data_IF_586835985203
#
_entry.id   IF_586835985203
#
_cell.length_a   1.000
_cell.length_b   1.000
_cell.length_c   1.000
_cell.angle_alpha   90.00
_cell.angle_beta   90.00
_cell.angle_gamma   90.00
#
_symmetry.space_group_name_H-M   'P 1'
#
loop_
_entity.id
_entity.type
_entity.pdbx_description
1 polymer ?
#
# COMPACT_ATOMS: atom_id res chain seq x y z
N UNK A 1 12.02 9.42 -0.48
CA UNK A 1 10.40 9.19 -0.21
C UNK A 1 10.25 8.16 -0.62
N UNK A 2 9.59 7.89 1.24
CA UNK A 2 9.21 6.49 2.09
C UNK A 2 7.74 6.40 1.51
N UNK A 3 7.28 5.08 1.00
CA UNK A 3 5.78 5.09 0.83
C UNK A 3 5.43 3.64 1.62
N UNK A 4 4.29 4.37 2.22
CA UNK A 4 3.68 3.13 3.51
C UNK A 4 2.17 2.72 2.90
N UNK A 5 1.97 1.65 3.38
CA UNK A 5 0.93 0.87 3.47
C UNK A 5 -0.32 0.93 4.73
N UNK A 6 -1.26 1.50 4.94
CA UNK A 6 -1.72 0.52 6.09
C UNK A 6 -3.01 -0.17 5.82
N UNK A 7 -2.85 -1.57 6.54
CA UNK A 7 -3.97 -2.11 6.50
C UNK A 7 -5.64 -1.87 7.02
N UNK A 8 -5.29 -1.01 7.89
CA UNK A 8 -6.59 -0.63 8.20
C UNK A 8 -7.10 0.72 7.79
N UNK A 9 -6.57 1.54 6.92
CA UNK A 9 -7.56 2.22 6.03
C UNK A 9 -7.34 2.03 4.77
N UNK A 10 -6.69 0.96 4.62
CA UNK A 10 -6.54 0.33 3.31
C UNK A 10 -5.94 1.43 2.44
N UNK A 11 -5.17 2.45 2.59
CA UNK A 11 -4.65 3.21 2.28
C UNK A 11 -2.89 3.45 2.09
N UNK A 12 -2.85 4.73 1.13
CA UNK A 12 -1.43 4.74 1.03
C UNK A 12 -0.52 6.32 1.63
N UNK A 13 0.27 6.09 2.04
CA UNK A 13 0.74 6.94 3.22
C UNK A 13 2.22 7.77 2.55
N UNK A 14 2.67 8.44 2.18
CA UNK A 14 3.85 9.34 2.27
C UNK A 14 4.90 9.92 2.80
N UNK A 15 6.08 9.73 3.62
CA UNK A 15 6.46 10.17 4.66
C UNK A 15 6.83 11.78 4.28
N UNK A 16 7.01 12.21 2.98
CA UNK A 16 7.32 13.71 2.65
C UNK A 16 5.76 14.30 2.44
N UNK A 17 4.65 13.67 2.52
CA UNK A 17 3.26 14.78 2.47
C UNK A 17 2.80 14.32 3.51
N UNK A 18 2.64 13.10 4.16
CA UNK A 18 2.02 12.96 5.71
C UNK A 18 3.52 12.72 6.36
N UNK A 19 2.38 13.77 7.57
CA UNK A 19 3.43 13.71 8.68
C UNK A 19 2.42 12.52 9.80
N UNK A 20 1.25 12.32 9.56
CA UNK A 20 0.49 11.42 10.42
C UNK A 20 0.24 10.11 9.68
N UNK A 21 1.38 9.07 9.97
CA UNK A 21 1.16 7.57 9.84
C UNK A 21 0.67 6.83 10.32
N UNK A 22 -0.06 5.75 10.27
CA UNK A 22 -0.27 5.17 11.52
C UNK A 22 -0.09 4.10 11.73
N UNK A 23 0.90 3.64 12.86
CA UNK A 23 1.16 2.75 13.26
C UNK A 23 1.39 1.40 12.94
N UNK A 24 0.04 1.11 12.30
CA UNK A 24 0.05 -0.56 11.37
C UNK A 24 0.49 0.17 10.26
N UNK A 25 0.85 1.02 9.30
CA UNK A 25 1.51 1.27 8.36
C UNK A 25 2.86 0.51 8.09
N UNK A 26 3.24 -0.13 6.85
CA UNK A 26 4.38 -0.47 6.46
C UNK A 26 5.09 0.08 5.72
N UNK A 27 6.15 -0.20 5.47
CA UNK A 27 6.77 0.37 4.64
C UNK A 27 7.10 -0.37 3.05
N UNK A 28 6.59 -0.04 2.38
CA UNK A 28 6.80 -1.06 1.07
C UNK A 28 7.81 0.06 0.11
N UNK A 29 8.05 -0.26 -0.70
CA UNK A 29 9.25 0.25 -1.89
C UNK A 29 8.14 0.64 -3.20
N UNK A 30 8.90 2.08 -4.10
CA UNK A 30 8.49 2.22 -4.89
C UNK A 30 7.95 1.72 -6.06
N UNK A 31 8.81 0.43 -6.82
CA UNK A 31 8.21 -0.13 -7.65
C UNK A 31 7.41 -1.23 -6.74
N UNK A 32 7.35 -1.36 -5.92
CA UNK A 32 5.85 -2.08 -5.16
C UNK A 32 4.90 -1.43 -5.21
N UNK A 33 4.79 -0.22 -4.66
CA UNK A 33 3.72 1.26 -4.88
C UNK A 33 3.23 1.02 -6.75
N UNK A 34 4.05 0.87 -7.26
CA UNK A 34 3.94 1.08 -8.56
C UNK A 34 3.08 -0.10 -9.60
N UNK A 35 3.52 -1.27 -9.25
CA UNK A 35 3.11 -2.47 -9.77
C UNK A 35 1.84 -2.71 -8.80
N UNK A 36 1.48 -2.57 -7.91
CA UNK A 36 0.37 -2.92 -7.17
C UNK A 36 -0.76 -1.67 -7.78
N UNK A 37 -0.31 -0.31 -8.30
CA UNK A 37 -1.16 0.65 -8.55
C UNK A 37 -1.50 -0.14 -10.07
N UNK A 38 -0.47 -0.39 -10.87
CA UNK A 38 -0.69 -1.33 -12.94
C UNK A 38 -1.83 -2.47 -12.30
N UNK A 39 -1.74 -3.14 -11.66
CA UNK A 39 -2.62 -4.00 -11.41
C UNK A 39 -3.96 -3.57 -11.16
N UNK A 40 -3.79 -2.62 -9.89
CA UNK A 40 -5.30 -2.39 -9.60
C UNK A 40 -6.13 -1.52 -11.44
N UNK A 41 -5.46 -0.99 -12.04
CA UNK A 41 -5.63 -0.22 -13.25
C UNK A 41 -6.10 -1.42 -14.09
N UNK A 42 -5.46 -2.51 -13.79
CA UNK A 42 -5.93 -3.89 -14.82
C UNK A 42 -7.08 -4.48 -14.37
N UNK A 43 -8.07 -4.53 -13.05
CA UNK A 43 -9.18 -4.09 -12.33
C UNK A 43 -9.40 -5.60 -11.64
N UNK A 44 -7.95 -5.61 -10.89
CA UNK A 44 -7.24 -6.17 -9.45
C UNK A 44 -7.28 -5.48 -8.70
N UNK A 45 -8.13 -6.05 -7.36
CA UNK A 45 -7.76 -5.37 -5.96
C UNK A 45 -6.94 -5.57 -5.24
N UNK A 46 -6.53 -4.52 -5.22
CA UNK A 46 -5.38 -4.24 -3.33
C UNK A 46 -5.85 -4.80 -1.83
N UNK A 47 -5.71 -5.47 -1.85
CA UNK A 47 -5.86 -5.80 -0.07
C UNK A 47 -4.02 -6.05 0.83
N UNK A 48 -4.66 -6.19 2.66
CA UNK A 48 -3.21 -6.49 3.28
C UNK A 48 -3.58 -7.81 3.73
N UNK A 49 -2.17 -8.57 3.06
CA UNK A 49 -2.38 -9.79 3.51
C UNK A 49 -2.07 -9.59 5.37
N UNK A 50 -1.74 -11.13 5.70
CA UNK A 50 -1.62 -11.27 7.31
C UNK A 50 -0.90 -10.46 7.75
N UNK A 51 0.71 -9.59 6.82
CA UNK A 51 1.54 -9.47 7.47
C UNK A 51 1.33 -7.74 7.43
N UNK A 52 0.15 -7.00 6.99
CA UNK A 52 -0.02 -5.79 6.66
C UNK A 52 0.68 -5.53 5.34
N UNK A 53 1.10 -6.63 4.63
CA UNK A 53 1.57 -5.99 3.26
C UNK A 53 0.34 -5.50 2.29
N UNK A 54 0.62 -4.96 1.63
CA UNK A 54 -0.64 -4.77 0.30
C UNK A 54 0.13 -6.05 -0.80
N UNK A 55 -0.87 -6.39 -1.23
CA UNK A 55 -1.14 -7.03 -2.05
C UNK A 55 -2.25 -7.30 -3.37
N UNK A 56 -1.76 -8.52 -4.39
CA UNK A 56 -2.99 -8.04 -5.22
C UNK A 56 -3.92 -9.31 -4.68
N UNK A 57 -5.54 -8.82 -4.64
CA UNK A 57 -6.10 -10.18 -4.56
C UNK A 57 -6.87 -10.21 -6.26
N UNK A 58 -7.53 -11.65 -5.87
CA UNK A 58 -8.23 -12.08 -7.60
C UNK A 58 -9.31 -10.64 -8.08
N UNK A 59 -9.29 -11.30 -9.37
CA UNK A 59 -10.42 -10.35 -10.11
C UNK A 59 -12.19 -10.46 -10.20
#
# INVERSE_FOLDING_TARGET
>A
MKIYFSKSTMGFYFDVIHTNIPDDAIEITQSEYKNLLEKQAAGYEIVANKKGKPVISSR
#
